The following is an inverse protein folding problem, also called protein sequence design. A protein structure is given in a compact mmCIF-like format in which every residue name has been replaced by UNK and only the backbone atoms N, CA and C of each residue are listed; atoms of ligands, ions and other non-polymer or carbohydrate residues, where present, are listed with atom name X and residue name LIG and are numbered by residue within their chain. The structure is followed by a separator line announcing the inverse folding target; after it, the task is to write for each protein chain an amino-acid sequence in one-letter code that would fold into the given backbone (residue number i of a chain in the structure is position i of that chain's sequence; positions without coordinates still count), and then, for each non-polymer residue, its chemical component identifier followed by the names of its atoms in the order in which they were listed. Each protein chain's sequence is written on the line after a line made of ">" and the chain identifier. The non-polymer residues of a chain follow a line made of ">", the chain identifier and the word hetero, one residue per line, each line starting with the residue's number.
data_IF_670309207267
#
_entry.id   IF_670309207267
#
_cell.length_a   1.000
_cell.length_b   1.000
_cell.length_c   1.000
_cell.angle_alpha   90.00
_cell.angle_beta   90.00
_cell.angle_gamma   90.00
#
_symmetry.space_group_name_H-M   'P 1'
#
loop_
_entity.id
_entity.type
_entity.pdbx_description
1 polymer ?
#
# COMPACT_ATOMS: atom_id res chain seq x y z
N UNK A 1 -41.41 -29.36 20.59
CA UNK A 1 -40.31 -28.82 19.66
C UNK A 1 -38.72 -27.97 20.55
N UNK A 2 -37.91 -29.48 19.89
CA UNK A 2 -36.54 -29.18 20.01
C UNK A 2 -35.83 -28.31 19.17
N UNK A 3 -35.28 -27.44 19.68
CA UNK A 3 -34.34 -26.83 19.27
C UNK A 3 -32.99 -27.25 19.13
N UNK A 4 -32.63 -27.66 17.83
CA UNK A 4 -31.42 -28.36 17.22
C UNK A 4 -30.41 -27.50 17.05
N UNK A 5 -29.63 -27.14 17.69
CA UNK A 5 -28.51 -25.68 17.25
C UNK A 5 -27.53 -26.45 16.49
N UNK A 6 -27.43 -26.35 15.16
CA UNK A 6 -26.14 -26.62 14.70
C UNK A 6 -24.97 -26.11 14.74
N UNK A 7 -24.25 -26.80 15.78
CA UNK A 7 -22.89 -25.93 16.19
C UNK A 7 -22.07 -25.69 15.05
N UNK A 8 -21.63 -26.08 14.17
CA UNK A 8 -20.99 -26.65 13.23
C UNK A 8 -21.06 -24.39 12.33
N UNK A 9 -22.68 -24.69 12.32
CA UNK A 9 -22.98 -23.41 11.98
C UNK A 9 -22.39 -22.21 12.37
N UNK A 10 -22.98 -22.31 14.00
CA UNK A 10 -22.64 -21.46 14.86
C UNK A 10 -20.93 -21.20 14.89
N UNK A 11 -20.31 -22.28 15.07
CA UNK A 11 -18.67 -21.73 14.53
C UNK A 11 -18.31 -20.68 13.90
N UNK A 12 -18.83 -21.46 12.19
CA UNK A 12 -18.20 -20.49 11.26
C UNK A 12 -18.86 -19.22 11.29
N UNK A 13 -19.97 -18.86 11.83
CA UNK A 13 -20.58 -17.51 12.02
C UNK A 13 -19.47 -16.83 12.92
N UNK A 14 -19.51 -17.39 14.55
CA UNK A 14 -18.21 -17.19 15.10
C UNK A 14 -16.83 -16.75 14.38
N UNK A 15 -15.92 -17.75 13.66
CA UNK A 15 -15.04 -17.55 12.74
C UNK A 15 -14.45 -16.55 11.64
N UNK A 16 -16.13 -15.96 11.17
CA UNK A 16 -16.49 -15.04 10.62
C UNK A 16 -16.31 -13.54 10.60
N UNK A 17 -16.77 -13.51 12.07
CA UNK A 17 -17.07 -12.35 13.03
C UNK A 17 -15.99 -11.83 13.37
N UNK A 18 -14.74 -13.22 13.82
CA UNK A 18 -13.47 -12.98 14.35
C UNK A 18 -12.79 -12.40 13.37
N UNK A 19 -13.09 -12.71 11.98
CA UNK A 19 -11.66 -12.21 11.20
C UNK A 19 -12.60 -10.90 10.41
N UNK A 20 -13.46 -10.39 10.38
CA UNK A 20 -13.76 -9.26 10.39
C UNK A 20 -13.51 -7.73 10.99
N UNK A 21 -13.35 -8.51 12.44
CA UNK A 21 -12.78 -7.44 13.33
C UNK A 21 -11.50 -7.59 13.49
N UNK A 22 -10.77 -8.97 13.12
CA UNK A 22 -9.03 -8.59 12.65
C UNK A 22 -8.97 -7.35 11.88
N UNK A 23 -9.67 -7.62 10.66
CA UNK A 23 -9.61 -6.95 9.19
C UNK A 23 -9.70 -4.98 9.48
N UNK A 24 -10.63 -5.21 10.41
CA UNK A 24 -11.02 -3.83 10.59
C UNK A 24 -9.45 -3.16 11.71
N UNK A 25 -9.44 -4.16 12.77
CA UNK A 25 -8.21 -3.98 13.26
C UNK A 25 -6.37 -3.15 12.68
N UNK A 26 -6.46 -4.09 11.19
CA UNK A 26 -5.22 -4.20 10.93
C UNK A 26 -5.98 -3.01 9.33
N UNK A 27 -6.90 -2.27 9.05
CA UNK A 27 -7.28 -1.28 8.59
C UNK A 27 -6.62 -0.31 9.63
N UNK A 28 -7.58 -0.22 10.23
CA UNK A 28 -7.03 0.91 11.84
C UNK A 28 -5.13 1.15 11.75
N UNK A 29 -4.76 0.04 12.00
CA UNK A 29 -3.37 -0.08 12.50
C UNK A 29 -2.63 -0.41 11.22
N UNK A 30 -3.08 -0.69 10.14
CA UNK A 30 -2.17 -0.54 8.89
C UNK A 30 -2.37 0.78 7.89
N UNK A 31 -3.56 1.22 7.53
CA UNK A 31 -3.90 2.42 7.35
C UNK A 31 -4.30 2.26 5.47
N UNK A 32 -3.53 1.45 5.18
CA UNK A 32 -3.60 1.32 3.39
C UNK A 32 -3.09 -0.51 3.78
N UNK A 33 -4.37 -0.90 2.77
CA UNK A 33 -4.50 -2.29 2.22
C UNK A 33 -3.37 -3.01 1.62
N UNK A 34 -3.08 -3.68 1.64
CA UNK A 34 -1.61 -4.34 0.89
C UNK A 34 -1.54 -4.09 -0.50
N UNK A 35 -2.43 -4.15 -1.26
CA UNK A 35 -2.65 -3.59 -2.65
C UNK A 35 -2.68 -2.19 -2.43
N UNK A 36 -2.87 -1.36 -1.93
CA UNK A 36 -2.94 0.35 -1.93
C UNK A 36 -1.40 0.12 -1.74
N UNK A 37 -0.59 -0.14 -0.66
CA UNK A 37 0.95 0.02 -0.53
C UNK A 37 1.22 -0.23 -2.14
N UNK A 38 1.31 -1.39 -2.95
CA UNK A 38 1.95 -1.45 -3.73
C UNK A 38 1.57 -0.42 -4.86
N UNK A 39 0.41 -0.30 -4.95
CA UNK A 39 0.42 1.07 -6.24
C UNK A 39 0.69 1.98 -6.07
N UNK A 40 0.95 2.60 -4.57
CA UNK A 40 1.52 3.64 -4.38
C UNK A 40 2.69 3.68 -4.32
N UNK A 41 3.42 2.74 -4.34
CA UNK A 41 4.81 2.49 -4.59
C UNK A 41 5.25 2.46 -6.24
N UNK A 42 4.34 1.98 -6.79
CA UNK A 42 4.07 1.93 -8.65
C UNK A 42 4.39 3.28 -8.99
N UNK A 43 2.88 4.04 -8.42
CA UNK A 43 3.00 5.45 -8.44
C UNK A 43 4.47 6.82 -8.48
N UNK A 44 4.96 6.16 -7.02
CA UNK A 44 6.33 7.16 -6.76
C UNK A 44 7.38 6.36 -7.59
N UNK A 45 7.58 4.95 -7.85
CA UNK A 45 8.43 4.89 -8.55
C UNK A 45 8.11 5.52 -10.18
N UNK A 46 7.11 5.67 -10.66
CA UNK A 46 6.98 6.18 -12.12
C UNK A 46 6.67 7.74 -11.87
N UNK A 47 7.07 8.31 -11.09
CA UNK A 47 7.60 9.84 -10.69
C UNK A 47 8.79 9.85 -10.52
N UNK A 48 9.58 9.45 -9.15
CA UNK A 48 11.18 9.07 -9.41
C UNK A 48 11.94 9.03 -10.96
N UNK A 49 10.62 8.12 -11.83
CA UNK A 49 11.58 8.35 -12.98
C UNK A 49 11.38 9.32 -14.70
N UNK A 50 10.64 10.29 -13.99
CA UNK A 50 9.86 11.08 -14.82
C UNK A 50 11.00 12.04 -14.24
N UNK A 51 10.74 12.20 -13.13
CA UNK A 51 12.02 13.14 -12.21
C UNK A 51 13.55 13.35 -12.75
N UNK A 52 13.75 12.21 -13.04
CA UNK A 52 15.39 11.79 -12.81
C UNK A 52 15.36 11.88 -15.00
N UNK A 53 14.30 10.97 -15.61
CA UNK A 53 14.22 11.79 -16.93
C UNK A 53 14.39 13.27 -17.45
N UNK A 54 13.56 14.06 -16.69
CA UNK A 54 13.75 15.34 -16.66
C UNK A 54 14.76 15.94 -16.16
N UNK A 55 15.76 15.52 -15.44
CA UNK A 55 16.58 15.65 -14.96
C UNK A 55 17.98 16.29 -15.79
N UNK A 56 17.78 17.16 -16.69
CA UNK A 56 19.04 17.94 -17.25
C UNK A 56 20.11 17.95 -16.10
N UNK A 57 21.56 17.34 -16.39
CA UNK A 57 22.60 17.36 -15.40
C UNK A 57 22.71 19.09 -15.51
N UNK A 58 23.07 19.59 -14.28
CA UNK A 58 23.68 20.94 -14.14
C UNK A 58 24.73 21.23 -14.35
N UNK A 59 25.81 20.52 -14.87
CA UNK A 59 26.96 20.16 -15.20
C UNK A 59 27.66 20.79 -16.73
N UNK A 60 26.21 20.87 -17.64
CA UNK A 60 26.65 21.11 -19.26
C UNK A 60 27.05 23.26 -19.33
N UNK A 61 26.97 23.87 -17.96
CA UNK A 61 27.15 25.26 -18.07
C UNK A 61 28.19 25.67 -16.85
N UNK A 62 29.37 24.69 -16.06
CA UNK A 62 30.04 25.51 -15.60
C UNK A 62 31.81 24.92 -16.39
N UNK A 63 31.82 24.62 -17.67
CA UNK A 63 32.48 24.65 -18.74
C UNK A 63 33.67 25.70 -18.83
N UNK A 64 32.93 26.98 -18.75
CA UNK A 64 33.54 28.52 -19.64
C UNK A 64 33.89 29.40 -19.02
N UNK A 65 34.26 29.23 -17.82
CA UNK A 65 34.81 30.53 -16.46
C UNK A 65 35.95 30.13 -15.89
N UNK A 66 36.77 29.01 -16.01
CA UNK A 66 38.02 29.01 -15.86
C UNK A 66 39.38 29.18 -16.77
N UNK A 67 38.75 29.73 -17.83
CA UNK A 67 40.20 30.11 -18.55
C UNK A 67 40.12 31.66 -19.00
N UNK A 68 40.33 32.82 -18.18
CA UNK A 68 41.24 34.03 -17.99
C UNK A 68 41.99 34.53 -16.89
#
# INVERSE_FOLDING_TARGET
>A
MSNVINLRQARKAKARADKASQAEVNRVKFGRSKAQRVADAADEKARIALLEGARREKTNGQADAEES
#
